data_IF_276168241488
#
_entry.id   IF_276168241488
#
_cell.length_a   1.000
_cell.length_b   1.000
_cell.length_c   1.000
_cell.angle_alpha   90.00
_cell.angle_beta   90.00
_cell.angle_gamma   90.00
#
_symmetry.space_group_name_H-M   'P 1'
#
loop_
_entity.id
_entity.type
_entity.pdbx_description
1 polymer ?
#
# COMPACT_ATOMS: atom_id res chain seq x y z
N UNK A 1 -11.44 -3.68 18.55
CA UNK A 1 -10.37 -4.59 19.30
C UNK A 1 -10.41 -5.24 17.73
N UNK A 2 -9.71 -5.16 16.98
CA UNK A 2 -9.42 -5.47 15.45
C UNK A 2 -7.52 -5.74 14.74
N UNK A 3 -7.14 -6.19 16.28
CA UNK A 3 -5.91 -5.95 15.76
C UNK A 3 -4.99 -7.40 15.56
N UNK A 4 -5.33 -8.15 14.28
CA UNK A 4 -4.58 -9.54 14.26
C UNK A 4 -4.33 -9.70 12.78
N UNK A 5 -4.80 -9.16 11.75
CA UNK A 5 -4.51 -9.34 10.24
C UNK A 5 -3.45 -8.92 9.81
N UNK A 6 -2.96 -7.56 9.88
CA UNK A 6 -1.56 -7.53 9.42
C UNK A 6 -0.09 -7.58 9.84
N UNK A 7 -0.23 -8.97 11.01
CA UNK A 7 1.13 -9.46 11.02
C UNK A 7 1.71 -10.40 10.18
N UNK A 8 0.81 -10.55 8.49
CA UNK A 8 1.44 -11.34 7.90
C UNK A 8 2.46 -11.49 7.11
N UNK A 9 3.19 -9.66 7.36
CA UNK A 9 4.05 -8.94 7.01
C UNK A 9 4.98 -8.65 7.82
N UNK A 10 5.14 -9.58 8.51
CA UNK A 10 6.87 -9.26 9.24
C UNK A 10 7.56 -10.06 8.87
N UNK A 11 8.32 -9.76 7.61
CA UNK A 11 9.64 -9.74 7.39
C UNK A 11 9.90 -11.66 7.75
N UNK A 12 9.68 -12.00 6.99
CA UNK A 12 10.52 -13.62 7.03
C UNK A 12 12.31 -13.30 7.08
N UNK A 13 13.08 -13.18 8.02
CA UNK A 13 14.40 -12.83 7.78
C UNK A 13 14.98 -13.46 6.64
N UNK A 14 15.42 -12.81 5.47
CA UNK A 14 16.27 -13.33 3.83
C UNK A 14 17.13 -14.20 4.56
N UNK A 15 17.03 -15.39 5.27
CA UNK A 15 18.11 -16.37 5.05
C UNK A 15 18.73 -16.53 3.74
N UNK A 16 19.05 -15.71 3.07
CA UNK A 16 19.98 -15.54 2.19
C UNK A 16 21.36 -16.18 2.49
N UNK A 17 21.43 -17.52 2.48
CA UNK A 17 22.15 -18.40 2.91
C UNK A 17 23.37 -18.44 1.28
N UNK A 18 24.12 -17.86 0.81
CA UNK A 18 25.03 -18.58 0.01
C UNK A 18 25.62 -19.30 0.28
N UNK A 19 25.05 -20.85 0.08
CA UNK A 19 26.22 -22.31 0.37
C UNK A 19 27.30 -21.90 -0.52
N UNK A 20 28.36 -21.92 -0.14
CA UNK A 20 30.11 -21.43 -1.46
C UNK A 20 29.99 -22.64 -1.43
N UNK A 21 29.51 -23.92 -2.67
CA UNK A 21 29.79 -24.63 -3.52
C UNK A 21 30.29 -23.82 -4.68
N UNK A 22 31.49 -25.17 -5.48
CA UNK A 22 31.68 -24.47 -6.84
C UNK A 22 30.57 -24.77 -7.80
N UNK A 23 30.08 -23.54 -8.34
CA UNK A 23 29.40 -23.74 -9.16
C UNK A 23 29.09 -24.31 -10.63
N UNK A 24 28.40 -25.59 -9.95
CA UNK A 24 27.76 -26.55 -11.48
C UNK A 24 27.04 -25.99 -12.59
N UNK A 25 26.68 -25.88 -13.55
CA UNK A 25 26.02 -25.32 -14.76
C UNK A 25 24.26 -25.05 -13.86
N UNK A 26 23.73 -26.08 -13.24
CA UNK A 26 22.47 -25.87 -12.91
C UNK A 26 22.59 -24.64 -11.91
N UNK A 27 23.58 -24.54 -10.90
CA UNK A 27 23.58 -23.23 -10.04
C UNK A 27 23.62 -21.82 -10.81
N UNK A 28 24.10 -21.95 -11.42
CA UNK A 28 24.23 -20.58 -12.66
C UNK A 28 23.04 -20.25 -13.34
N UNK A 29 22.19 -21.19 -13.18
CA UNK A 29 20.76 -20.85 -14.30
C UNK A 29 19.79 -20.46 -12.92
N UNK A 30 20.35 -21.14 -11.76
CA UNK A 30 19.26 -20.98 -10.62
C UNK A 30 19.58 -19.11 -10.22
N UNK A 31 20.67 -19.04 -9.84
CA UNK A 31 21.03 -17.50 -9.46
C UNK A 31 20.30 -16.55 -11.33
N UNK A 32 21.16 -17.19 -12.05
CA UNK A 32 20.14 -16.08 -12.85
C UNK A 32 18.63 -15.78 -12.87
N UNK A 33 17.97 -17.01 -12.74
CA UNK A 33 16.34 -17.19 -12.60
C UNK A 33 15.88 -16.56 -11.38
N UNK A 34 17.09 -15.93 -9.87
CA UNK A 34 16.69 -15.66 -9.14
C UNK A 34 16.47 -14.27 -9.30
N UNK A 35 18.04 -14.07 -9.37
CA UNK A 35 18.02 -12.01 -10.29
C UNK A 35 17.22 -11.82 -11.04
N UNK A 36 16.77 -12.45 -11.68
CA UNK A 36 15.56 -12.07 -12.66
C UNK A 36 14.42 -11.79 -12.40
N UNK A 37 13.95 -12.75 -11.38
CA UNK A 37 12.59 -12.51 -10.84
C UNK A 37 13.00 -11.24 -9.53
N UNK A 38 13.60 -10.89 -8.87
CA UNK A 38 14.16 -10.64 -8.14
C UNK A 38 13.91 -9.13 -8.79
N UNK A 39 14.75 -8.93 -9.72
CA UNK A 39 14.35 -7.65 -10.80
C UNK A 39 13.42 -6.84 -11.20
N UNK A 40 12.32 -8.35 -11.01
CA UNK A 40 10.87 -7.88 -12.23
C UNK A 40 10.04 -7.38 -10.76
N UNK A 41 9.98 -8.05 -9.57
CA UNK A 41 9.64 -7.64 -8.27
C UNK A 41 9.57 -5.86 -7.92
N UNK A 42 11.17 -5.76 -8.16
CA UNK A 42 11.52 -4.73 -8.37
C UNK A 42 11.47 -3.33 -8.83
N UNK A 43 11.18 -3.55 -10.09
CA UNK A 43 10.26 -3.14 -11.49
C UNK A 43 8.77 -2.50 -11.15
N UNK A 44 7.79 -3.34 -10.81
CA UNK A 44 6.85 -3.66 -10.36
C UNK A 44 6.64 -2.42 -9.20
N UNK A 45 7.58 -2.78 -8.13
CA UNK A 45 7.49 -2.00 -7.24
C UNK A 45 7.55 -0.09 -6.72
N UNK A 46 8.45 -0.27 -7.97
CA UNK A 46 9.04 1.20 -8.30
C UNK A 46 8.15 2.35 -8.95
N UNK A 47 7.19 1.22 -9.55
CA UNK A 47 6.17 2.12 -10.76
C UNK A 47 4.77 2.50 -9.97
N UNK A 48 4.84 2.35 -8.61
CA UNK A 48 3.33 2.48 -8.19
C UNK A 48 2.95 3.85 -7.89
N UNK A 49 3.75 4.92 -7.68
CA UNK A 49 3.24 6.26 -7.37
C UNK A 49 2.91 7.34 -8.16
N UNK A 50 2.01 7.33 -9.19
CA UNK A 50 1.62 8.10 -10.24
C UNK A 50 1.24 9.42 -10.26
N UNK A 51 -0.10 9.48 -8.69
CA UNK A 51 -0.69 10.07 -8.33
C UNK A 51 -0.89 10.63 -6.71
N UNK A 52 -0.59 11.86 -6.11
CA UNK A 52 -0.56 12.16 -4.67
C UNK A 52 -2.33 13.12 -4.69
N UNK A 53 -2.87 12.35 -3.88
CA UNK A 53 -4.48 12.89 -3.77
C UNK A 53 -4.62 13.04 -2.18
N UNK A 54 -4.94 14.07 -1.87
CA UNK A 54 -5.57 14.73 -0.44
C UNK A 54 -7.17 15.03 -0.34
N UNK A 55 -7.33 13.83 0.37
CA UNK A 55 -9.10 13.80 0.68
C UNK A 55 -9.19 14.57 2.19
N UNK A 56 -10.52 15.33 2.06
CA UNK A 56 -11.08 15.86 3.51
C UNK A 56 -12.17 15.15 3.54
N UNK A 57 -12.26 14.99 4.82
CA UNK A 57 -13.60 14.21 4.95
C UNK A 57 -14.33 14.76 6.61
N UNK A 58 -15.59 15.12 6.21
CA UNK A 58 -16.28 15.47 7.33
C UNK A 58 -17.72 14.29 7.91
N UNK A 59 -17.31 13.90 8.90
CA UNK A 59 -18.37 13.09 9.18
C UNK A 59 -18.45 13.76 11.02
N UNK A 60 -19.83 13.45 11.62
CA UNK A 60 -20.01 13.52 12.95
C UNK A 60 -19.44 14.87 13.44
N UNK A 61 -19.23 16.39 13.05
CA UNK A 61 -18.58 17.13 13.75
C UNK A 61 -17.28 17.04 13.75
N UNK A 62 -16.70 16.22 13.15
CA UNK A 62 -15.07 15.42 13.15
C UNK A 62 -14.88 15.69 11.76
N UNK A 63 -13.25 16.49 12.00
CA UNK A 63 -13.10 16.77 10.14
C UNK A 63 -10.98 16.30 10.06
N UNK A 64 -11.21 15.28 9.05
CA UNK A 64 -9.62 14.73 8.85
C UNK A 64 -9.14 14.75 7.22
N UNK A 65 -8.21 15.34 7.15
CA UNK A 65 -7.30 15.45 5.64
C UNK A 65 -6.60 14.50 5.93
N UNK A 66 -6.75 13.42 4.67
CA UNK A 66 -5.24 12.57 4.68
C UNK A 66 -4.82 12.61 3.01
N UNK A 67 -3.43 12.41 2.85
CA UNK A 67 -2.84 12.77 1.84
C UNK A 67 -2.13 11.15 0.95
N UNK A 68 -2.49 10.37 0.15
CA UNK A 68 -2.05 9.14 -0.65
C UNK A 68 -1.61 9.35 -1.51
N UNK A 69 -0.67 8.53 -2.03
CA UNK A 69 -0.17 8.26 -3.46
C UNK A 69 -0.71 6.99 -3.90
N UNK A 70 -0.92 6.85 -4.98
CA UNK A 70 -1.79 6.00 -5.91
C UNK A 70 -1.28 5.92 -7.44
N UNK A 71 -1.66 4.60 -8.38
CA UNK A 71 -1.44 4.35 -9.50
C UNK A 71 -2.47 5.19 -10.50
N UNK A 72 -3.48 5.64 -9.41
CA UNK A 72 -4.11 6.15 -10.38
C UNK A 72 -5.18 7.09 -9.57
N UNK A 73 -5.71 8.23 -9.69
CA UNK A 73 -6.81 9.49 -9.02
C UNK A 73 -7.53 8.63 -8.41
N UNK A 74 -8.57 7.64 -8.85
CA UNK A 74 -9.56 6.79 -8.34
C UNK A 74 -9.04 6.06 -7.18
N UNK A 75 -8.11 5.34 -7.31
CA UNK A 75 -7.95 4.48 -6.37
C UNK A 75 -7.03 5.05 -4.77
N UNK A 76 -6.08 6.58 -5.67
CA UNK A 76 -5.45 7.10 -4.63
C UNK A 76 -6.94 8.10 -3.75
N UNK A 77 -7.89 8.75 -3.94
CA UNK A 77 -8.77 9.62 -3.64
C UNK A 77 -9.61 8.53 -2.74
N UNK A 78 -9.99 6.72 -3.04
CA UNK A 78 -10.96 6.57 -2.03
C UNK A 78 -9.80 5.63 -1.03
N UNK A 79 -9.22 5.11 -1.36
CA UNK A 79 -7.95 4.99 -0.28
C UNK A 79 -7.54 6.28 0.88
N UNK A 80 -7.69 7.28 -0.11
CA UNK A 80 -7.34 8.42 1.03
C UNK A 80 -8.72 9.18 1.75
N UNK A 81 -9.62 8.84 1.63
CA UNK A 81 -11.13 8.72 2.03
C UNK A 81 -11.24 7.46 3.11
N UNK A 82 -11.05 6.16 2.70
CA UNK A 82 -11.71 5.03 3.49
C UNK A 82 -10.75 5.08 4.70
N UNK A 83 -9.18 5.72 4.89
CA UNK A 83 -8.37 5.59 5.32
C UNK A 83 -8.59 6.80 6.90
N UNK A 84 -9.02 8.20 5.94
CA UNK A 84 -9.69 9.34 6.41
C UNK A 84 -10.90 8.90 7.40
N UNK A 85 -12.00 8.19 7.02
CA UNK A 85 -13.30 7.66 7.80
C UNK A 85 -12.65 6.55 9.01
N UNK A 86 -11.62 5.97 9.04
CA UNK A 86 -10.82 5.22 9.91
C UNK A 86 -10.14 5.84 11.00
N UNK A 87 -9.80 7.16 10.94
CA UNK A 87 -9.22 7.81 11.40
C UNK A 87 -10.93 8.48 12.21
N UNK A 88 -11.79 9.12 11.72
CA UNK A 88 -12.80 10.02 12.32
C UNK A 88 -13.67 9.54 13.13
N UNK A 89 -13.76 7.99 12.65
CA UNK A 89 -14.76 7.02 13.18
C UNK A 89 -14.35 6.10 14.34
N UNK A 90 -14.77 5.46 15.35
CA UNK A 90 -14.33 4.11 15.93
C UNK A 90 -15.22 3.18 16.08
N UNK A 91 -15.91 2.90 15.01
CA UNK A 91 -17.17 1.87 14.72
C UNK A 91 -17.12 1.55 13.33
N UNK A 92 -17.32 0.43 13.13
CA UNK A 92 -17.44 -0.51 11.67
C UNK A 92 -18.30 0.39 10.95
N UNK A 93 -19.36 0.23 11.66
CA UNK A 93 -21.01 0.72 11.06
C UNK A 93 -20.59 2.36 10.35
N UNK A 94 -19.93 2.92 11.53
CA UNK A 94 -19.70 4.43 11.42
C UNK A 94 -18.82 4.60 10.51
N UNK A 95 -17.83 3.66 10.33
CA UNK A 95 -16.87 3.92 8.95
C UNK A 95 -17.39 3.60 7.65
N UNK A 96 -18.44 2.55 7.40
CA UNK A 96 -19.22 2.06 6.36
C UNK A 96 -20.16 3.96 5.98
N UNK A 97 -20.71 4.13 7.12
CA UNK A 97 -21.61 5.37 6.72
C UNK A 97 -20.53 6.91 5.94
N UNK A 98 -19.65 6.73 6.87
CA UNK A 98 -18.58 7.45 6.54
C UNK A 98 -17.87 8.00 4.73
N UNK A 99 -17.76 6.15 4.89
CA UNK A 99 -17.10 5.90 3.14
C UNK A 99 -18.11 6.16 2.08
N UNK A 100 -18.92 6.30 2.31
CA UNK A 100 -20.20 6.85 1.27
C UNK A 100 -21.11 7.59 1.85
N UNK A 101 -20.45 8.81 2.66
CA UNK A 101 -20.35 10.35 2.53
C UNK A 101 -19.47 10.85 1.56
N UNK A 102 -20.11 12.05 0.23
CA UNK A 102 -18.91 12.72 -0.20
C UNK A 102 -18.00 12.99 0.61
N UNK A 103 -16.81 13.72 0.01
CA UNK A 103 -15.81 13.97 0.74
C UNK A 103 -15.78 15.56 0.67
N UNK A 104 -15.62 16.22 1.46
CA UNK A 104 -15.73 17.90 1.94
C UNK A 104 -14.70 18.72 0.76
N UNK A 105 -13.56 17.82 0.64
CA UNK A 105 -12.64 18.57 -0.49
C UNK A 105 -11.62 17.38 -1.05
N UNK A 106 -11.60 17.53 -1.96
CA UNK A 106 -10.59 16.23 -2.96
C UNK A 106 -9.56 17.75 -3.56
N UNK A 107 -8.33 16.95 -3.54
CA UNK A 107 -7.30 17.96 -4.36
C UNK A 107 -6.44 16.94 -4.80
N UNK A 108 -6.11 16.45 -6.05
CA UNK A 108 -5.23 15.61 -6.56
C UNK A 108 -4.29 16.14 -7.57
N UNK A 109 -2.80 15.80 -7.54
CA UNK A 109 -1.78 16.27 -8.60
C UNK A 109 -1.44 14.58 -8.95
N UNK A 110 -0.93 14.82 -10.28
CA UNK A 110 0.29 13.97 -10.88
C UNK A 110 1.52 14.05 -10.39
N UNK A 111 2.17 13.13 -10.46
CA UNK A 111 3.70 13.02 -9.54
C UNK A 111 4.38 13.08 -10.83
#
# INVERSE_FOLDING_TARGET
MHSSLVTAFSVQPLEVFPILRPLSKPAIVGILFAVFLLALIVYQTLGMNQYECEVCVEFDGRTKCLTVKGENELQAVQTAKDNACSYVVNGRAESFRCSQTPPASTRCKHL
#
